data_IF_294552040919
#
_entry.id   IF_294552040919
#
_cell.length_a   1.000
_cell.length_b   1.000
_cell.length_c   1.000
_cell.angle_alpha   90.00
_cell.angle_beta   90.00
_cell.angle_gamma   90.00
#
_symmetry.space_group_name_H-M   'P 1'
#
loop_
_entity.id
_entity.type
_entity.pdbx_description
1 polymer ?
#
# COMPACT_ATOMS: atom_id res chain seq x y z
N UNK A 1 40.30 -17.25 -30.52
CA UNK A 1 39.45 -16.04 -30.13
C UNK A 1 38.93 -16.81 -29.28
N UNK A 2 38.69 -18.31 -28.98
CA UNK A 2 37.78 -18.26 -27.76
C UNK A 2 38.55 -18.20 -26.99
N UNK A 3 39.87 -18.60 -26.50
CA UNK A 3 40.37 -18.22 -25.34
C UNK A 3 40.24 -16.67 -24.71
N UNK A 4 40.52 -15.62 -25.62
CA UNK A 4 40.42 -14.64 -25.28
C UNK A 4 38.80 -14.05 -24.73
N UNK A 5 38.02 -14.50 -25.41
CA UNK A 5 36.66 -13.69 -25.14
C UNK A 5 36.39 -14.93 -23.71
N UNK A 6 36.87 -16.02 -23.59
CA UNK A 6 36.97 -16.63 -22.11
C UNK A 6 37.48 -16.22 -21.49
N UNK A 7 38.97 -15.21 -21.01
CA UNK A 7 39.55 -14.82 -20.50
C UNK A 7 38.85 -13.44 -20.11
N UNK A 8 38.47 -12.68 -21.27
CA UNK A 8 37.38 -11.31 -20.86
C UNK A 8 36.56 -11.81 -19.98
N UNK A 9 35.81 -12.68 -20.52
CA UNK A 9 34.27 -12.91 -19.19
C UNK A 9 34.83 -13.52 -17.94
N UNK A 10 36.06 -14.78 -17.92
CA UNK A 10 36.47 -14.51 -16.09
C UNK A 10 37.04 -13.43 -15.97
N UNK A 11 37.40 -12.64 -16.28
CA UNK A 11 38.17 -11.52 -15.70
C UNK A 11 36.67 -10.19 -15.36
N UNK A 12 35.82 -10.09 -16.10
CA UNK A 12 34.65 -9.57 -16.21
C UNK A 12 33.74 -10.23 -15.25
N UNK A 13 33.92 -11.40 -14.60
CA UNK A 13 33.28 -11.93 -13.75
C UNK A 13 33.96 -12.08 -12.19
N UNK A 14 35.13 -11.77 -12.31
CA UNK A 14 36.11 -11.95 -10.90
C UNK A 14 35.87 -9.95 -10.77
N UNK A 15 35.98 -8.88 -11.18
CA UNK A 15 36.08 -7.92 -11.13
C UNK A 15 34.50 -7.75 -10.69
N UNK A 16 33.82 -8.39 -11.21
CA UNK A 16 32.40 -8.20 -10.57
C UNK A 16 31.96 -8.86 -9.21
N UNK A 17 32.77 -9.68 -8.86
CA UNK A 17 32.61 -10.61 -7.34
C UNK A 17 33.68 -9.89 -6.78
N UNK A 18 34.66 -9.48 -6.46
CA UNK A 18 35.50 -8.75 -6.05
C UNK A 18 34.85 -7.09 -6.01
N UNK A 19 33.95 -6.29 -6.43
CA UNK A 19 33.16 -5.52 -6.45
C UNK A 19 32.00 -5.55 -5.19
N UNK A 20 31.34 -6.34 -5.35
CA UNK A 20 30.15 -7.03 -4.50
C UNK A 20 30.75 -7.20 -3.34
N UNK A 21 31.81 -8.53 -3.11
CA UNK A 21 32.59 -8.25 -1.92
C UNK A 21 33.04 -7.22 -0.59
N UNK A 22 33.35 -6.06 -1.93
CA UNK A 22 34.10 -5.43 -1.24
C UNK A 22 32.43 -4.11 -0.78
N UNK A 23 31.88 -3.94 -1.60
CA UNK A 23 30.51 -3.62 -0.61
C UNK A 23 29.41 -4.24 0.56
N UNK A 24 29.89 -5.78 0.62
CA UNK A 24 29.91 -6.48 1.65
C UNK A 24 30.26 -6.81 2.89
N UNK A 25 31.48 -6.22 2.60
CA UNK A 25 32.16 -5.84 3.64
C UNK A 25 32.23 -4.26 4.35
N UNK A 26 31.88 -3.01 3.36
CA UNK A 26 31.63 -2.33 4.24
C UNK A 26 30.00 -1.78 4.42
N UNK A 27 29.08 -3.04 4.30
CA UNK A 27 27.81 -2.74 4.69
C UNK A 27 27.74 -2.83 6.51
N UNK A 28 28.31 -3.04 7.18
CA UNK A 28 28.58 -3.38 8.75
C UNK A 28 28.67 -1.68 9.02
N UNK A 29 29.24 -1.32 8.06
CA UNK A 29 30.19 0.26 8.31
C UNK A 29 28.96 1.67 7.78
N UNK A 30 28.34 1.22 7.04
CA UNK A 30 27.00 1.97 6.59
C UNK A 30 26.63 2.52 8.08
N UNK A 31 25.96 3.63 7.68
CA UNK A 31 25.09 4.47 8.40
C UNK A 31 23.32 3.52 8.79
N UNK A 32 22.80 3.05 9.23
CA UNK A 32 21.44 2.34 8.95
C UNK A 32 20.54 3.57 7.97
N UNK A 33 20.02 3.00 7.32
CA UNK A 33 19.05 3.34 6.89
C UNK A 33 17.76 4.00 7.58
N UNK A 34 17.94 5.28 7.23
CA UNK A 34 16.69 5.91 8.14
C UNK A 34 15.33 5.66 8.09
N UNK A 35 14.89 5.43 9.10
CA UNK A 35 13.21 4.66 9.38
C UNK A 35 12.14 5.87 8.63
N UNK A 36 12.73 7.12 8.42
CA UNK A 36 11.94 8.02 8.04
C UNK A 36 11.33 8.48 7.06
N UNK A 37 11.84 7.30 5.83
CA UNK A 37 11.16 8.02 4.13
C UNK A 37 9.89 6.67 4.51
N UNK A 38 9.74 5.51 5.57
CA UNK A 38 9.20 4.38 5.48
C UNK A 38 7.69 5.18 6.43
N UNK A 39 8.37 5.65 7.26
CA UNK A 39 6.99 6.23 8.18
C UNK A 39 6.53 7.73 7.63
N UNK A 40 7.02 8.38 7.06
CA UNK A 40 6.41 9.48 5.99
C UNK A 40 5.24 8.98 5.05
N UNK A 41 5.55 8.32 3.79
CA UNK A 41 4.72 7.20 3.15
C UNK A 41 3.74 6.47 3.64
N UNK A 42 3.79 5.76 5.04
CA UNK A 42 2.70 5.27 5.82
C UNK A 42 1.96 6.27 6.67
N UNK A 43 2.42 7.89 6.82
CA UNK A 43 1.39 8.60 7.27
C UNK A 43 0.89 9.22 6.15
N UNK A 44 1.11 9.56 5.46
CA UNK A 44 0.62 10.08 4.12
C UNK A 44 -0.13 8.96 3.12
N UNK A 45 -0.34 7.99 2.96
CA UNK A 45 -0.84 6.66 2.61
C UNK A 45 -2.19 6.96 3.61
N UNK A 46 -2.35 6.73 5.10
CA UNK A 46 -3.06 6.71 5.80
C UNK A 46 -4.06 7.65 5.61
N UNK A 47 -3.43 9.02 5.75
CA UNK A 47 -4.32 10.00 5.26
C UNK A 47 -4.81 10.35 4.41
N UNK A 48 -4.18 10.17 3.38
CA UNK A 48 -5.22 9.77 2.21
C UNK A 48 -6.31 8.64 2.05
N UNK A 49 -6.03 8.08 2.20
CA UNK A 49 -6.96 6.97 2.84
C UNK A 49 -8.07 7.28 3.13
N UNK A 50 -7.85 8.30 4.41
CA UNK A 50 -9.37 8.71 5.73
C UNK A 50 -10.11 10.07 4.83
N UNK A 51 -9.04 10.60 4.06
CA UNK A 51 -9.85 11.82 3.38
C UNK A 51 -10.39 11.30 2.21
N UNK A 52 -10.24 10.49 1.04
CA UNK A 52 -10.74 9.68 0.52
C UNK A 52 -12.05 9.33 0.58
N UNK A 53 -12.32 8.62 1.89
CA UNK A 53 -13.28 7.68 2.49
C UNK A 53 -14.58 8.48 2.71
N UNK A 54 -13.97 9.45 3.20
CA UNK A 54 -14.51 10.68 4.12
C UNK A 54 -15.50 11.47 2.36
N UNK A 55 -14.93 12.06 1.52
CA UNK A 55 -15.57 12.51 0.06
C UNK A 55 -16.20 11.41 -0.25
N UNK A 56 -15.71 10.05 -0.46
CA UNK A 56 -16.80 9.45 -0.56
C UNK A 56 -18.18 9.31 0.37
N UNK A 57 -18.29 8.87 1.76
CA UNK A 57 -18.68 8.90 2.24
C UNK A 57 -20.05 10.10 1.76
N UNK A 58 -19.35 11.78 1.61
CA UNK A 58 -20.21 12.70 1.55
C UNK A 58 -21.06 12.72 0.16
N UNK A 59 -20.20 12.37 -0.93
CA UNK A 59 -21.30 12.26 -2.29
C UNK A 59 -22.02 11.30 -2.10
N UNK A 60 -22.13 10.00 -1.10
CA UNK A 60 -22.94 8.83 -1.22
C UNK A 60 -24.03 9.97 -0.36
N UNK A 61 -24.01 10.63 0.53
CA UNK A 61 -25.15 11.33 1.56
C UNK A 61 -25.28 12.33 0.38
N UNK A 62 -24.93 13.18 -0.32
CA UNK A 62 -25.56 14.05 -0.97
C UNK A 62 -26.85 13.36 -1.97
N UNK A 63 -26.51 11.95 -2.75
CA UNK A 63 -27.12 11.31 -3.78
C UNK A 63 -28.24 10.59 -2.84
N UNK A 64 -27.80 10.18 -1.66
CA UNK A 64 -28.99 9.64 -0.92
C UNK A 64 -30.15 10.77 -0.57
N UNK A 65 -29.61 11.94 -0.27
CA UNK A 65 -30.85 12.65 -0.21
C UNK A 65 -31.32 13.28 -1.28
N UNK A 66 -31.03 13.56 -2.60
CA UNK A 66 -31.61 13.61 -3.59
C UNK A 66 -32.93 12.53 -3.97
N UNK A 67 -32.26 11.67 -3.88
CA UNK A 67 -33.20 9.88 -4.04
C UNK A 67 -34.76 9.67 -2.88
N UNK A 68 -34.22 10.31 -2.07
CA UNK A 68 -34.46 10.15 -0.20
C UNK A 68 -35.14 11.44 0.17
N UNK A 69 -36.12 12.69 -0.04
CA UNK A 69 -35.92 13.91 0.96
C UNK A 69 -36.05 13.66 2.47
N UNK A 70 -35.70 14.34 3.49
CA UNK A 70 -36.50 13.97 4.41
C UNK A 70 -36.02 12.71 5.03
N UNK A 71 -35.22 11.87 4.69
CA UNK A 71 -34.96 10.50 5.58
C UNK A 71 -33.85 10.42 6.25
N UNK A 72 -33.28 9.94 7.18
CA UNK A 72 -32.10 10.04 7.79
C UNK A 72 -31.31 9.12 7.43
N UNK A 73 -30.17 9.59 6.81
CA UNK A 73 -28.96 8.74 5.97
C UNK A 73 -28.39 7.93 6.53
N UNK A 74 -28.94 5.95 5.89
CA UNK A 74 -27.58 4.93 6.29
C UNK A 74 -26.05 5.78 6.29
N UNK A 75 -25.14 5.18 6.67
CA UNK A 75 -23.89 5.03 6.74
C UNK A 75 -23.52 4.38 5.53
N UNK A 76 -22.96 4.53 4.87
CA UNK A 76 -22.18 4.28 3.69
C UNK A 76 -21.77 2.70 3.73
N UNK A 77 -22.16 1.50 2.88
CA UNK A 77 -21.43 0.15 3.27
C UNK A 77 -19.73 0.72 2.91
N UNK A 78 -18.78 -0.15 3.99
CA UNK A 78 -17.66 0.10 3.38
C UNK A 78 -17.28 -0.85 1.99
N UNK A 79 -16.77 0.09 1.15
CA UNK A 79 -16.03 -0.76 0.10
C UNK A 79 -15.39 -2.09 0.16
N UNK A 80 -14.39 -1.71 0.76
CA UNK A 80 -12.62 -2.45 1.12
C UNK A 80 -12.93 -3.27 2.09
N UNK A 81 -14.39 -3.44 3.47
CA UNK A 81 -14.24 -4.35 3.82
C UNK A 81 -15.28 -5.56 3.62
N UNK A 82 -14.45 -6.93 3.51
CA UNK A 82 -15.75 -7.78 3.19
C UNK A 82 -16.54 -8.69 4.05
N UNK A 83 -16.44 -8.09 5.58
CA UNK A 83 -16.87 -8.56 6.52
C UNK A 83 -18.47 -8.43 6.88
N UNK A 84 -18.98 -8.78 7.65
CA UNK A 84 -20.62 -8.58 8.15
C UNK A 84 -20.52 -6.96 8.60
N UNK A 85 -21.46 -6.07 7.61
CA UNK A 85 -21.27 -4.77 7.77
C UNK A 85 -22.82 -4.46 9.07
N UNK A 86 -22.81 -3.73 9.77
CA UNK A 86 -23.92 -3.29 10.76
C UNK A 86 -24.42 -4.37 11.64
N UNK A 87 -22.92 -4.93 12.12
CA UNK A 87 -23.40 -6.07 13.34
C UNK A 87 -23.28 -5.15 14.45
N UNK A 88 -24.03 -4.14 14.64
CA UNK A 88 -24.42 -3.76 16.23
C UNK A 88 -26.36 -4.22 16.77
N UNK A 89 -25.94 -5.36 17.33
CA UNK A 89 -26.96 -6.04 18.55
C UNK A 89 -28.22 -6.26 17.91
N UNK A 90 -27.65 -7.24 16.81
CA UNK A 90 -29.20 -7.81 16.22
C UNK A 90 -29.75 -7.99 15.11
N UNK A 91 -29.82 -6.71 14.53
CA UNK A 91 -30.28 -6.84 12.87
C UNK A 91 -30.15 -7.12 11.86
N UNK A 92 -30.18 -8.11 11.76
CA UNK A 92 -29.70 -9.05 10.46
C UNK A 92 -30.27 -8.16 9.58
N UNK A 93 -29.38 -8.13 8.18
CA UNK A 93 -29.54 -7.89 7.29
C UNK A 93 -30.42 -8.36 6.54
N UNK A 94 -31.78 -7.93 5.76
CA UNK A 94 -32.45 -9.43 4.63
C UNK A 94 -31.64 -9.00 3.84
N UNK A 95 -31.81 -10.83 2.95
CA UNK A 95 -31.30 -11.15 2.21
C UNK A 95 -31.35 -10.07 0.87
N UNK A 96 -30.35 -10.33 0.35
CA UNK A 96 -30.48 -9.69 -1.13
C UNK A 96 -30.64 -10.47 -2.29
N UNK A 97 -31.69 -10.35 -2.85
CA UNK A 97 -32.79 -10.14 -4.29
C UNK A 97 -31.39 -10.25 -5.00
#
# INVERSE_FOLDING_TARGET
>A
MASYLWRKYADYVYNKWERTFLWDMLEPYRRPKSFTPLVTIYVAAFYTGVIGAAITEQLYKEKYWEDHPGQAVPLMKPKFYGGPWKVLKGDVLPPSE
#
